data_IF_064825765597
#
_entry.id   IF_064825765597
#
_cell.length_a   1.000
_cell.length_b   1.000
_cell.length_c   1.000
_cell.angle_alpha   90.00
_cell.angle_beta   90.00
_cell.angle_gamma   90.00
#
_symmetry.space_group_name_H-M   'P 1'
#
loop_
_entity.id
_entity.type
_entity.pdbx_description
1 polymer ?
#
# COMPACT_ATOMS: atom_id res chain seq x y z
N UNK A 1 -10.23 5.41 -23.58
CA UNK A 1 -9.96 4.62 -22.25
C UNK A 1 -10.20 3.31 -22.08
N UNK A 2 -11.77 3.09 -22.37
CA UNK A 2 -12.15 1.77 -22.58
C UNK A 2 -11.60 0.46 -23.33
N UNK A 3 -11.14 1.01 -25.28
CA UNK A 3 -10.37 0.47 -25.35
C UNK A 3 -9.06 -0.17 -25.15
N UNK A 4 -7.83 0.72 -24.50
CA UNK A 4 -6.95 0.59 -23.26
C UNK A 4 -7.18 -0.27 -22.68
N UNK A 5 -8.09 0.03 -21.54
CA UNK A 5 -8.89 -0.64 -20.81
C UNK A 5 -8.62 -2.50 -21.06
N UNK A 6 -9.31 -2.85 -21.90
CA UNK A 6 -9.66 -4.14 -22.32
C UNK A 6 -8.41 -4.31 -23.35
N UNK A 7 -7.55 -3.99 -23.91
CA UNK A 7 -6.39 -4.43 -24.84
C UNK A 7 -4.90 -4.79 -23.08
N UNK A 8 -4.91 -4.12 -22.14
CA UNK A 8 -3.99 -3.90 -21.08
C UNK A 8 -3.64 -5.80 -21.11
N UNK A 9 -2.67 -5.80 -21.41
CA UNK A 9 -1.98 -7.43 -20.82
C UNK A 9 -2.52 -7.39 -19.72
N UNK A 10 -2.04 -6.78 -18.56
CA UNK A 10 -2.13 -7.03 -17.34
C UNK A 10 -3.72 -7.23 -16.72
N UNK A 11 -4.39 -6.13 -17.25
CA UNK A 11 -5.73 -6.93 -17.16
C UNK A 11 -6.55 -7.88 -17.37
N UNK A 12 -5.73 -8.64 -18.91
CA UNK A 12 -5.80 -10.04 -19.00
C UNK A 12 -5.57 -11.04 -18.50
N UNK A 13 -4.15 -10.60 -18.06
CA UNK A 13 -3.86 -11.28 -17.12
C UNK A 13 -4.59 -11.52 -15.31
N UNK A 14 -5.02 -10.68 -15.00
CA UNK A 14 -5.58 -10.50 -13.61
C UNK A 14 -7.04 -11.48 -13.92
N UNK A 15 -7.62 -11.10 -15.06
CA UNK A 15 -8.99 -11.99 -15.54
C UNK A 15 -8.66 -13.60 -15.33
N UNK A 16 -7.44 -13.75 -16.10
CA UNK A 16 -7.34 -15.62 -16.11
C UNK A 16 -6.88 -16.02 -14.47
N UNK A 17 -6.03 -14.90 -13.91
CA UNK A 17 -5.45 -15.66 -13.03
C UNK A 17 -6.66 -15.13 -11.87
N UNK A 18 -8.20 -15.04 -11.71
CA UNK A 18 -8.43 -14.48 -10.80
C UNK A 18 -8.36 -13.34 -9.56
N UNK A 19 -7.13 -12.46 -10.37
CA UNK A 19 -6.61 -11.42 -9.59
C UNK A 19 -7.81 -10.84 -9.45
N UNK A 20 -8.36 -9.28 -8.68
CA UNK A 20 -9.23 -8.26 -8.34
C UNK A 20 -8.88 -7.40 -9.17
N UNK A 21 -7.66 -7.24 -9.39
CA UNK A 21 -7.26 -5.83 -10.08
C UNK A 21 -5.66 -6.10 -10.62
N UNK A 22 -5.61 -5.39 -12.01
CA UNK A 22 -4.29 -5.25 -12.50
C UNK A 22 -3.03 -5.01 -11.30
N UNK A 23 -3.57 -4.24 -10.37
CA UNK A 23 -2.66 -3.17 -9.28
C UNK A 23 -2.13 -4.39 -8.49
N UNK A 24 -2.36 -5.53 -8.57
CA UNK A 24 -1.63 -6.88 -8.05
C UNK A 24 -0.42 -7.04 -8.17
N UNK A 25 0.29 -6.86 -10.07
CA UNK A 25 1.21 -7.00 -10.66
C UNK A 25 2.53 -5.86 -10.17
N UNK A 26 2.03 -4.80 -9.93
CA UNK A 26 3.17 -3.62 -9.39
C UNK A 26 3.31 -3.83 -8.51
N UNK A 27 2.65 -4.57 -7.18
CA UNK A 27 2.80 -5.10 -6.02
C UNK A 27 4.19 -6.65 -6.13
N UNK A 28 3.61 -7.46 -6.85
CA UNK A 28 4.35 -8.72 -7.09
C UNK A 28 5.68 -8.29 -7.68
N UNK A 29 5.91 -7.21 -8.72
CA UNK A 29 7.24 -6.70 -9.16
C UNK A 29 8.02 -5.99 -7.55
N UNK A 30 7.60 -5.22 -6.93
CA UNK A 30 7.69 -4.41 -5.92
C UNK A 30 8.29 -5.12 -4.84
N UNK A 31 7.23 -6.21 -4.51
CA UNK A 31 8.08 -7.26 -3.81
C UNK A 31 9.09 -7.70 -4.12
N UNK A 32 8.91 -9.04 -4.88
CA UNK A 32 9.68 -9.72 -5.62
C UNK A 32 11.21 -9.04 -5.44
N UNK A 33 11.34 -8.13 -6.32
CA UNK A 33 12.45 -7.44 -6.49
C UNK A 33 13.23 -7.32 -5.29
N UNK A 34 12.51 -6.20 -4.23
CA UNK A 34 12.79 -5.77 -2.53
C UNK A 34 12.92 -6.83 -2.10
N UNK A 35 12.33 -7.84 -1.84
CA UNK A 35 12.26 -9.04 -0.87
C UNK A 35 11.36 -8.95 0.22
N UNK A 36 10.48 -7.92 0.20
CA UNK A 36 9.16 -7.47 1.04
C UNK A 36 8.92 -8.16 2.28
N UNK A 37 8.44 -9.31 1.66
CA UNK A 37 7.36 -10.24 2.41
C UNK A 37 8.60 -11.40 3.44
N UNK A 38 8.35 -11.10 4.69
CA UNK A 38 8.49 -12.59 5.31
C UNK A 38 7.45 -13.34 5.67
N UNK A 39 7.81 -14.65 6.60
CA UNK A 39 6.52 -15.10 7.38
C UNK A 39 6.78 -14.69 8.55
N UNK A 40 4.95 -14.71 8.85
CA UNK A 40 4.12 -14.20 10.24
C UNK A 40 4.48 -12.56 9.87
N UNK A 41 4.37 -12.06 8.96
CA UNK A 41 4.30 -10.50 9.02
C UNK A 41 3.14 -9.83 9.31
N UNK A 42 2.66 -9.05 9.66
CA UNK A 42 1.77 -8.27 9.73
C UNK A 42 1.86 -6.72 8.87
N UNK A 43 0.85 -7.22 8.25
CA UNK A 43 0.74 -6.07 6.87
C UNK A 43 -0.82 -5.44 6.66
N UNK A 44 -0.41 -4.22 6.69
CA UNK A 44 -1.06 -3.19 6.46
C UNK A 44 -1.45 -2.50 5.28
N UNK A 45 -3.11 -2.47 4.25
CA UNK A 45 -3.03 -2.13 3.30
C UNK A 45 -3.94 -0.83 2.96
N UNK A 46 -3.61 0.31 2.94
CA UNK A 46 -4.45 1.58 2.88
C UNK A 46 -4.99 2.13 1.62
N UNK A 47 -5.98 1.67 1.31
CA UNK A 47 -6.64 2.35 0.18
C UNK A 47 -6.82 1.18 -0.88
N UNK A 48 -7.17 -0.37 -0.05
CA UNK A 48 -7.40 -1.95 -0.54
C UNK A 48 -7.76 -1.83 -1.72
N UNK A 49 -9.12 -1.12 -1.92
CA UNK A 49 -10.15 -1.68 -3.16
C UNK A 49 -9.16 -1.30 -4.32
N UNK A 50 -9.95 -2.48 -5.30
CA UNK A 50 -10.99 -3.32 -5.01
C UNK A 50 -9.94 -4.88 -4.22
N UNK A 51 -8.94 -4.68 -3.86
CA UNK A 51 -8.27 -5.85 -2.98
C UNK A 51 -7.24 -6.95 -3.74
N UNK A 52 -6.72 -5.83 -4.77
CA UNK A 52 -5.80 -7.02 -5.26
C UNK A 52 -4.37 -6.95 -5.17
N UNK A 53 -3.94 -6.04 -3.80
CA UNK A 53 -3.04 -5.75 -3.26
C UNK A 53 -3.01 -6.88 -2.13
N UNK A 54 -4.24 -6.90 -1.10
CA UNK A 54 -4.66 -7.42 -0.38
C UNK A 54 -4.51 -8.92 -0.92
N UNK A 55 -5.20 -9.49 -1.41
CA UNK A 55 -5.48 -10.40 -2.24
C UNK A 55 -3.78 -11.28 -1.93
N UNK A 56 -3.31 -11.06 -3.00
CA UNK A 56 -2.04 -11.10 -3.53
C UNK A 56 -0.58 -11.68 -2.17
N UNK A 57 -0.76 -10.30 -1.39
CA UNK A 57 -0.24 -10.52 -0.06
C UNK A 57 -0.50 -11.38 0.58
N UNK A 58 -1.98 -11.68 0.66
CA UNK A 58 -2.35 -13.20 1.61
C UNK A 58 -1.90 -14.23 1.38
N UNK A 59 -2.06 -14.72 -0.06
CA UNK A 59 -1.49 -15.52 -1.04
C UNK A 59 -0.21 -16.09 -1.10
N UNK A 60 0.75 -14.67 -0.95
CA UNK A 60 2.55 -15.03 -0.77
C UNK A 60 2.56 -15.70 0.57
N UNK A 61 1.48 -14.94 1.97
CA UNK A 61 2.05 -15.42 3.47
C UNK A 61 1.31 -16.52 3.41
N UNK A 62 0.50 -16.97 2.75
CA UNK A 62 0.21 -18.15 2.65
C UNK A 62 0.91 -19.63 2.35
N UNK A 63 1.86 -19.11 1.59
CA UNK A 63 2.68 -19.94 1.25
C UNK A 63 4.09 -19.68 2.06
N UNK A 64 4.25 -18.35 2.72
CA UNK A 64 5.68 -18.85 3.39
C UNK A 64 5.35 -19.04 4.72
N UNK A 65 4.07 -18.92 5.63
CA UNK A 65 4.01 -19.29 6.48
C UNK A 65 3.39 -20.85 7.13
N UNK A 66 3.73 -21.82 5.77
CA UNK A 66 3.12 -23.26 5.50
C UNK A 66 4.20 -24.11 6.63
N UNK A 67 3.24 -24.43 7.61
CA UNK A 67 3.96 -25.51 8.73
C UNK A 67 4.59 -24.49 9.85
N UNK A 68 4.15 -22.88 9.63
CA UNK A 68 4.88 -22.02 10.49
C UNK A 68 3.90 -22.08 12.01
N UNK A 69 3.61 -21.97 13.04
CA UNK A 69 3.25 -21.26 14.49
C UNK A 69 2.38 -19.88 14.26
N UNK A 70 3.13 -18.63 13.98
CA UNK A 70 3.10 -17.90 13.43
C UNK A 70 2.68 -17.38 12.70
N UNK A 71 1.26 -17.39 12.33
CA UNK A 71 0.79 -16.92 10.46
C UNK A 71 0.53 -15.61 10.19
N UNK A 72 0.85 -15.03 9.24
CA UNK A 72 0.77 -13.36 8.97
C UNK A 72 -0.21 -13.03 8.95
N UNK A 73 -0.79 -11.59 9.43
CA UNK A 73 -1.60 -11.10 9.31
C UNK A 73 -1.52 -9.89 8.25
N UNK A 74 -3.01 -9.63 7.69
CA UNK A 74 -3.35 -8.73 6.44
C UNK A 74 -4.59 -7.78 6.73
N UNK A 75 -4.70 -7.01 7.29
CA UNK A 75 -5.39 -5.63 7.78
C UNK A 75 -5.16 -4.63 6.42
N UNK A 76 -6.87 -4.78 5.59
CA UNK A 76 -7.23 -3.65 4.76
C UNK A 76 -7.94 -2.52 4.98
N UNK A 77 -7.98 -1.49 4.80
CA UNK A 77 -8.70 -0.60 4.77
C UNK A 77 -9.06 0.57 3.36
N UNK A 78 -10.46 0.43 3.23
CA UNK A 78 -10.87 1.83 2.09
C UNK A 78 -11.94 2.19 2.22
N UNK A 79 -12.29 3.59 1.76
CA UNK A 79 -13.42 4.24 1.92
C UNK A 79 -14.58 3.75 1.20
N UNK A 80 -14.14 2.71 0.14
CA UNK A 80 -15.33 2.19 -1.51
C UNK A 80 -15.16 0.58 -0.37
N UNK A 81 -16.39 -0.24 -0.48
CA UNK A 81 -16.48 -1.36 -0.18
C UNK A 81 -15.69 -2.26 -1.20
N UNK A 82 -15.43 -3.28 -0.10
CA UNK A 82 -14.78 -4.30 -1.30
C UNK A 82 -15.51 -5.67 -0.74
N UNK A 83 -15.84 -6.98 -1.92
CA UNK A 83 -16.00 -8.16 -1.09
C UNK A 83 -15.19 -8.58 -0.35
N UNK A 84 -15.65 -9.77 0.36
CA UNK A 84 -14.60 -10.01 1.67
C UNK A 84 -13.65 -11.20 0.80
N UNK A 85 -12.61 -10.84 1.26
CA UNK A 85 -11.20 -11.63 1.06
C UNK A 85 -11.09 -12.58 2.67
N UNK A 86 -10.62 -14.22 2.08
CA UNK A 86 -10.40 -14.98 3.02
C UNK A 86 -8.79 -14.91 3.51
N UNK A 87 -8.78 -14.59 4.70
CA UNK A 87 -7.74 -14.38 5.43
C UNK A 87 -7.16 -13.50 5.78
N UNK A 88 -8.42 -11.94 5.02
CA UNK A 88 -8.25 -10.67 4.87
C UNK A 88 -8.87 -10.30 6.19
N UNK A 89 -8.33 -8.70 6.96
CA UNK A 89 -9.43 -8.32 7.81
C UNK A 89 -9.66 -6.93 7.30
N UNK A 90 -10.83 -6.52 7.04
CA UNK A 90 -11.16 -5.53 6.43
C UNK A 90 -12.09 -4.18 7.09
N UNK A 91 -11.53 -3.15 6.86
CA UNK A 91 -12.45 -1.96 7.39
C UNK A 91 -12.48 -1.40 6.73
N UNK A 92 -13.88 -1.38 6.37
CA UNK A 92 -14.81 -0.38 5.37
C UNK A 92 -14.87 1.29 6.21
N UNK A 93 -14.38 2.13 5.56
CA UNK A 93 -14.25 3.89 5.96
C UNK A 93 -13.02 4.53 5.37
N UNK A 94 -13.31 6.25 6.15
CA UNK A 94 -12.50 6.88 5.74
C UNK A 94 -11.69 7.19 7.27
N UNK A 95 -10.08 6.40 6.81
CA UNK A 95 -9.35 6.61 7.37
C UNK A 95 -8.57 8.01 7.98
N UNK A 96 -9.03 9.15 7.30
CA UNK A 96 -8.88 10.20 7.60
C UNK A 96 -9.84 11.15 8.87
N UNK A 97 -10.91 9.67 9.53
CA UNK A 97 -12.08 10.10 10.20
C UNK A 97 -11.53 9.41 11.39
N UNK A 98 -11.29 9.84 12.33
CA UNK A 98 -10.93 9.50 13.99
C UNK A 98 -11.71 8.05 14.40
N UNK A 99 -12.38 8.49 13.99
CA UNK A 99 -13.11 7.04 14.75
C UNK A 99 -13.26 5.62 14.13
N UNK A 100 -12.53 5.51 12.57
CA UNK A 100 -12.30 5.02 12.05
C UNK A 100 -10.90 4.26 11.76
N UNK A 101 -10.03 5.69 11.79
CA UNK A 101 -8.34 5.17 12.36
C UNK A 101 -8.66 4.39 13.74
N UNK A 102 -9.13 5.10 14.88
CA UNK A 102 -9.27 4.24 16.30
C UNK A 102 -9.94 2.75 15.90
N UNK A 103 -10.61 2.28 15.13
CA UNK A 103 -11.06 0.93 14.74
C UNK A 103 -10.16 0.23 14.25
N UNK A 104 -9.24 0.63 13.53
CA UNK A 104 -8.12 0.26 12.24
C UNK A 104 -7.21 0.04 13.50
N UNK A 105 -6.83 0.86 14.58
CA UNK A 105 -5.99 0.50 15.75
C UNK A 105 -6.59 -0.42 16.95
N UNK A 106 -7.64 -0.49 17.39
CA UNK A 106 -8.16 -1.36 17.86
C UNK A 106 -7.90 -3.03 17.06
N UNK A 107 -7.67 -2.92 15.48
CA UNK A 107 -7.65 -4.04 15.10
C UNK A 107 -6.36 -4.71 14.90
N UNK A 108 -5.30 -3.87 15.10
CA UNK A 108 -3.61 -4.18 14.86
C UNK A 108 -3.68 -4.58 16.55
N UNK A 109 -4.46 -4.11 17.90
CA UNK A 109 -4.67 -4.36 18.95
C UNK A 109 -3.13 -4.16 19.84
N UNK A 110 -2.35 -3.33 19.44
CA UNK A 110 -0.81 -2.87 19.49
C UNK A 110 0.29 -3.99 19.70
N UNK A 111 -0.50 -4.57 18.20
CA UNK A 111 0.57 -5.56 17.51
C UNK A 111 1.37 -4.52 16.21
N UNK A 112 2.64 -4.79 16.81
CA UNK A 112 3.32 -3.58 15.61
C UNK A 112 3.26 -4.16 14.10
N UNK A 113 3.23 -3.66 13.29
CA UNK A 113 2.85 -3.50 12.11
C UNK A 113 4.40 -3.76 11.16
N UNK A 114 4.67 -4.70 10.35
CA UNK A 114 6.04 -5.02 9.52
C UNK A 114 6.00 -4.14 8.61
N UNK A 115 5.22 -4.60 7.54
CA UNK A 115 4.79 -3.46 6.27
C UNK A 115 3.74 -2.73 6.05
N UNK A 116 3.51 -1.54 5.73
CA UNK A 116 2.42 -1.05 5.77
C UNK A 116 2.50 -0.62 4.29
N UNK A 117 1.86 -0.84 3.29
CA UNK A 117 1.17 -0.46 1.65
C UNK A 117 0.26 0.96 1.64
N UNK A 118 0.41 1.58 0.66
CA UNK A 118 -0.70 2.34 0.55
C UNK A 118 -0.79 2.68 -1.34
N UNK A 119 -1.47 2.46 -1.75
CA UNK A 119 -1.89 2.61 -2.98
C UNK A 119 -3.16 3.67 -3.75
N UNK A 120 -3.57 4.56 -2.19
CA UNK A 120 -4.23 5.53 -2.25
C UNK A 120 -4.38 6.29 -3.41
N UNK A 121 -5.02 7.14 -3.67
CA UNK A 121 -5.06 8.22 -5.22
C UNK A 121 -6.82 9.04 -4.55
N UNK A 122 -6.76 10.07 -4.95
CA UNK A 122 -8.01 10.79 -4.42
C UNK A 122 -8.54 10.81 -5.97
N UNK A 123 -10.06 11.04 -6.18
CA UNK A 123 -10.85 10.82 -7.03
C UNK A 123 -10.32 12.34 -8.02
N UNK A 124 -9.48 11.73 -9.10
CA UNK A 124 -9.38 12.93 -10.13
C UNK A 124 -10.62 13.85 -9.98
N UNK A 125 -10.26 15.13 -10.25
CA UNK A 125 -11.16 16.40 -10.59
C UNK A 125 -10.58 16.77 -12.19
N UNK A 126 -9.11 16.27 -12.48
CA UNK A 126 -8.76 16.56 -13.71
C UNK A 126 -8.07 17.73 -13.95
N UNK A 127 -8.40 18.62 -12.77
CA UNK A 127 -7.74 19.69 -12.51
C UNK A 127 -6.33 19.30 -11.65
N UNK A 128 -4.99 19.62 -12.58
CA UNK A 128 -3.85 19.19 -11.36
C UNK A 128 -3.70 20.05 -10.31
N UNK A 129 -3.78 21.10 -10.31
CA UNK A 129 -3.98 22.28 -9.12
C UNK A 129 -4.66 22.22 -7.78
N UNK A 130 -5.95 20.88 -8.27
CA UNK A 130 -6.35 20.81 -6.87
C UNK A 130 -6.02 18.95 -6.63
N UNK A 131 -5.83 18.30 -7.92
CA UNK A 131 -5.52 16.62 -7.56
C UNK A 131 -4.19 16.02 -7.11
N UNK A 132 -3.31 17.21 -7.39
CA UNK A 132 -2.24 17.02 -6.51
C UNK A 132 -2.00 17.44 -4.62
N UNK A 133 -2.32 18.33 -4.46
CA UNK A 133 -2.06 19.05 -2.77
C UNK A 133 -3.47 17.44 -2.05
N UNK A 134 -4.78 17.26 -2.50
CA UNK A 134 -5.35 15.91 -2.38
C UNK A 134 -4.68 15.19 -2.04
N UNK A 135 -3.93 14.70 -3.02
CA UNK A 135 -3.03 13.13 -3.41
C UNK A 135 -1.87 13.55 -1.99
N UNK A 136 -1.36 14.60 -2.49
CA UNK A 136 0.21 14.58 -1.14
C UNK A 136 -0.96 14.93 0.11
N UNK A 137 -2.31 15.16 0.43
CA UNK A 137 -2.79 14.75 1.60
C UNK A 137 -2.37 13.41 2.39
N UNK A 138 -3.19 12.83 1.54
CA UNK A 138 -3.29 11.01 1.84
C UNK A 138 -2.14 10.81 2.13
N UNK A 139 -0.54 11.49 1.15
CA UNK A 139 0.05 10.27 1.51
C UNK A 139 0.91 10.79 2.65
N UNK A 140 0.83 12.28 3.18
CA UNK A 140 0.56 12.68 4.40
C UNK A 140 0.08 11.55 5.73
N UNK A 141 -1.06 11.55 5.46
CA UNK A 141 -2.00 10.51 6.19
C UNK A 141 -1.73 9.29 6.40
N UNK A 142 -1.08 8.69 5.07
CA UNK A 142 -0.59 7.43 5.30
C UNK A 142 1.04 7.34 5.74
N UNK A 143 2.01 8.68 5.61
CA UNK A 143 3.19 8.23 6.20
C UNK A 143 2.80 8.55 7.82
N UNK A 144 1.91 9.25 8.77
CA UNK A 144 1.86 9.60 9.56
C UNK A 144 1.36 7.94 10.57
N UNK A 145 0.31 7.54 9.80
CA UNK A 145 0.27 6.44 10.06
C UNK A 145 1.18 4.98 10.31
N UNK A 146 2.06 5.15 9.34
CA UNK A 146 3.29 4.33 9.21
C UNK A 146 4.01 4.60 10.31
N UNK A 147 4.43 5.65 10.57
CA UNK A 147 5.10 6.62 11.68
C UNK A 147 4.68 5.97 13.16
N UNK A 148 3.44 5.72 13.28
CA UNK A 148 2.80 5.27 14.52
C UNK A 148 2.58 3.69 14.40
N UNK A 149 2.58 3.50 13.60
CA UNK A 149 2.52 1.61 13.61
C UNK A 149 3.46 0.62 13.58
N UNK A 150 4.13 1.53 12.21
CA UNK A 150 5.65 0.04 12.00
C UNK A 150 6.47 0.20 13.23
N UNK A 151 6.98 -1.04 13.42
CA UNK A 151 8.03 -1.69 14.17
C UNK A 151 9.29 -0.69 14.03
N UNK A 152 10.47 -0.51 14.57
CA UNK A 152 11.58 -0.04 14.15
C UNK A 152 12.02 -1.37 13.31
N UNK A 153 12.73 -0.70 12.02
CA UNK A 153 13.04 -1.67 11.00
C UNK A 153 12.37 -2.07 10.17
N UNK A 154 10.72 -2.07 10.49
CA UNK A 154 9.89 -1.86 9.27
C UNK A 154 10.10 -1.30 8.01
N UNK A 155 9.03 -1.38 6.86
CA UNK A 155 8.77 -1.28 5.53
C UNK A 155 7.69 -0.29 5.32
N UNK A 156 7.65 0.78 4.50
CA UNK A 156 6.89 1.63 4.02
C UNK A 156 6.37 1.41 2.65
N UNK A 157 5.43 1.22 1.83
CA UNK A 157 5.59 1.27 0.35
C UNK A 157 4.57 2.24 0.09
N UNK A 158 5.18 3.30 -0.78
CA UNK A 158 3.77 3.74 -1.14
C UNK A 158 3.51 4.74 -2.44
N UNK A 159 2.60 4.67 -2.95
CA UNK A 159 2.18 5.17 -4.75
C UNK A 159 2.28 6.81 -4.17
N UNK A 160 3.45 7.46 -4.81
CA UNK A 160 3.22 9.00 -5.18
C UNK A 160 3.12 9.48 -6.52
N UNK A 161 2.95 10.54 -6.91
CA UNK A 161 2.48 11.42 -7.89
C UNK A 161 3.61 12.20 -8.22
N UNK A 162 4.14 12.04 -9.13
CA UNK A 162 5.63 13.51 -9.18
C UNK A 162 4.79 14.70 -9.57
N UNK A 163 5.69 15.41 -9.01
CA UNK A 163 5.06 16.88 -8.91
C UNK A 163 5.34 17.75 -7.80
N UNK A 164 4.96 19.04 -7.52
CA UNK A 164 4.46 19.85 -6.20
C UNK A 164 4.28 18.90 -4.92
N UNK A 165 5.45 18.93 -4.13
CA UNK A 165 5.63 18.41 -2.92
C UNK A 165 6.17 17.06 -3.17
N UNK A 166 6.20 16.74 -4.30
CA UNK A 166 6.99 14.93 -3.88
C UNK A 166 8.46 14.94 -3.80
N UNK A 167 9.77 15.98 -3.88
CA UNK A 167 10.78 16.02 -3.35
C UNK A 167 10.70 16.24 -1.68
N UNK A 168 9.93 17.22 -0.93
CA UNK A 168 9.88 17.22 -0.17
C UNK A 168 8.92 16.07 0.54
N UNK A 169 8.49 15.31 0.82
CA UNK A 169 7.89 14.29 0.87
C UNK A 169 8.88 13.07 1.18
N UNK A 170 9.77 12.94 -0.02
CA UNK A 170 11.17 11.77 -0.61
C UNK A 170 11.66 12.36 0.62
N UNK A 171 12.21 13.85 1.01
CA UNK A 171 13.12 14.19 2.38
C UNK A 171 12.67 13.62 3.43
N UNK A 172 11.52 13.67 3.46
CA UNK A 172 10.86 13.72 4.91
C UNK A 172 10.89 11.81 5.19
N UNK A 173 10.71 11.14 4.12
CA UNK A 173 10.90 9.88 4.39
C UNK A 173 12.29 9.33 4.50
N UNK A 174 13.19 10.08 3.81
CA UNK A 174 14.76 9.83 3.89
C UNK A 174 14.92 10.09 5.30
N UNK A 175 14.64 11.08 6.54
CA UNK A 175 14.85 11.51 7.76
C UNK A 175 14.27 10.47 8.66
N UNK A 176 13.14 9.27 8.00
CA UNK A 176 12.20 8.50 8.75
C UNK A 176 13.33 7.11 8.87
N UNK A 177 13.61 6.53 7.70
CA UNK A 177 13.99 5.09 7.23
C UNK A 177 15.56 5.56 6.46
N UNK A 178 16.26 4.40 6.66
CA UNK A 178 17.34 4.26 6.76
C UNK A 178 17.87 4.06 5.12
N UNK A 179 16.49 3.37 4.31
CA UNK A 179 17.04 4.08 2.80
C UNK A 179 15.39 3.80 2.55
N UNK A 180 15.66 4.80 1.22
CA UNK A 180 13.97 5.33 0.35
C UNK A 180 14.67 5.11 -0.80
N UNK A 181 14.15 4.40 -1.76
CA UNK A 181 14.10 4.22 -3.39
C UNK A 181 12.87 4.81 -3.92
N UNK A 182 13.01 5.25 -5.17
CA UNK A 182 11.60 5.26 -5.85
C UNK A 182 11.72 4.20 -6.87
N UNK A 183 10.69 3.85 -7.13
CA UNK A 183 10.28 2.50 -8.39
C UNK A 183 9.12 2.90 -9.15
N UNK A 184 9.70 2.59 -10.59
CA UNK A 184 8.44 2.38 -11.09
C UNK A 184 8.27 1.12 -12.01
N UNK A 185 6.88 0.32 -11.37
CA UNK A 185 6.46 -1.12 -12.29
C UNK A 185 6.74 -0.96 -13.29
N UNK A 186 7.08 -2.23 -14.29
CA UNK A 186 6.75 -1.98 -15.55
C UNK A 186 5.12 -2.47 -16.00
N UNK A 187 4.72 -2.75 -14.65
CA UNK A 187 2.87 -2.94 -15.06
C UNK A 187 2.22 -1.59 -14.85
N UNK A 188 2.90 -0.31 -14.18
CA UNK A 188 2.69 0.52 -14.41
C UNK A 188 2.48 1.66 -15.98
N UNK A 189 1.49 2.33 -16.21
CA UNK A 189 1.23 2.74 -17.49
C UNK A 189 2.53 3.86 -18.20
N UNK A 190 3.27 3.30 -18.45
CA UNK A 190 4.76 4.71 -19.33
C UNK A 190 3.95 5.84 -19.16
N UNK A 191 2.69 6.61 -19.47
CA UNK A 191 2.31 8.10 -19.26
C UNK A 191 2.46 8.59 -17.92
N UNK A 192 1.94 7.13 -17.02
CA UNK A 192 1.46 8.27 -15.57
C UNK A 192 2.36 8.90 -14.94
N UNK A 193 2.44 9.67 -14.03
CA UNK A 193 3.24 10.45 -13.49
C UNK A 193 3.20 9.74 -11.92
N UNK A 194 2.50 8.82 -11.64
CA UNK A 194 2.65 7.68 -10.53
C UNK A 194 3.97 6.68 -10.57
N UNK A 195 4.68 6.95 -9.52
CA UNK A 195 6.17 6.50 -8.90
C UNK A 195 5.43 5.92 -7.35
N UNK A 196 6.53 4.56 -6.96
CA UNK A 196 6.69 4.12 -5.78
C UNK A 196 7.67 4.50 -5.00
N UNK A 197 7.42 5.24 -3.61
CA UNK A 197 8.38 4.93 -2.93
C UNK A 197 8.62 3.80 -1.90
N UNK A 198 9.77 3.18 -1.96
CA UNK A 198 9.87 2.05 -0.69
C UNK A 198 10.83 2.78 -0.03
N UNK A 199 9.97 3.06 1.49
CA UNK A 199 10.81 3.06 2.18
C UNK A 199 11.49 2.56 3.57
N UNK A 200 13.12 2.09 3.37
CA UNK A 200 13.07 0.24 4.23
C UNK A 200 13.58 0.93 5.81
N UNK A 201 13.43 0.17 6.76
CA UNK A 201 14.49 -0.04 7.68
C UNK A 201 13.75 1.36 8.40
N UNK A 202 12.59 1.89 8.93
CA UNK A 202 12.32 2.43 10.02
C UNK A 202 12.67 2.84 11.60
N UNK A 203 13.35 4.31 11.09
CA UNK A 203 14.14 4.20 12.74
C UNK A 203 13.47 4.09 13.64
N UNK A 204 14.27 4.28 15.01
CA UNK A 204 13.99 4.55 15.98
C UNK A 204 13.03 5.94 16.30
N UNK A 205 11.94 6.52 16.76
CA UNK A 205 11.98 7.73 17.16
C UNK A 205 12.78 8.13 18.38
N UNK A 206 13.35 9.02 18.09
CA UNK A 206 13.91 9.76 19.24
C UNK A 206 13.18 10.37 20.10
N UNK A 207 13.60 9.99 21.41
CA UNK A 207 11.91 10.40 22.59
C UNK A 207 12.55 12.16 22.58
#
# INVERSE_FOLDING_TARGET
>A
WLKEHFSDPYVKKAQAEGMRSRAAYKLEELVERDHLLKPGMVVVDLGAAPGGWSQWVRQELDVLDKGREKQGRVIASDILEMPSLAGVEFLHGDFREDAVLAQLLAMLNGMPVDLVLSDMAPNKSGVDAVDQPRAMHLSELAMAFADGQLRTGGTFLIKLFQGTGFDDYVRELRRRYAKVVIRKPAASRKRSPEVYALATGKLAQMK
#
